data_IF_596837530022
#
_entry.id   IF_596837530022
#
_cell.length_a   1.000
_cell.length_b   1.000
_cell.length_c   1.000
_cell.angle_alpha   90.00
_cell.angle_beta   90.00
_cell.angle_gamma   90.00
#
_symmetry.space_group_name_H-M   'P 1'
#
loop_
_entity.id
_entity.type
_entity.pdbx_description
1 polymer ?
#
# COMPACT_ATOMS: atom_id res chain seq x y z
N UNK A 1 -19.29 15.35 20.53
CA UNK A 1 -19.00 15.16 19.06
C UNK A 1 -17.79 14.41 18.88
N UNK A 2 -17.68 13.28 18.70
CA UNK A 2 -16.28 12.64 18.93
C UNK A 2 -15.32 13.31 17.51
N UNK A 3 -14.71 14.08 17.28
CA UNK A 3 -14.25 14.51 16.12
C UNK A 3 -13.13 13.16 16.29
N UNK A 4 -13.62 12.12 14.88
CA UNK A 4 -12.72 10.97 14.26
C UNK A 4 -11.42 11.84 14.29
N UNK A 5 -10.38 11.77 14.72
CA UNK A 5 -8.83 12.39 14.45
C UNK A 5 -8.65 11.84 13.34
N UNK A 6 -8.13 12.17 12.11
CA UNK A 6 -8.06 11.79 10.68
C UNK A 6 -6.47 11.23 10.34
N UNK A 7 -6.47 10.03 10.99
CA UNK A 7 -5.25 9.48 10.79
C UNK A 7 -4.78 8.95 9.49
N UNK A 8 -3.87 8.96 8.48
CA UNK A 8 -3.58 8.44 7.33
C UNK A 8 -2.43 7.05 7.62
N UNK A 9 -2.43 6.81 6.07
CA UNK A 9 -1.25 5.92 6.05
C UNK A 9 -1.34 6.49 4.48
N UNK A 10 0.87 6.36 4.75
CA UNK A 10 1.66 6.86 3.18
C UNK A 10 1.95 5.62 2.33
N UNK A 11 2.34 5.38 1.17
CA UNK A 11 2.86 4.68 0.28
C UNK A 11 3.60 5.73 -0.74
N UNK A 12 4.86 5.97 -0.62
CA UNK A 12 5.37 6.41 -1.40
C UNK A 12 5.93 5.22 -2.85
N UNK A 13 5.66 5.72 -4.03
CA UNK A 13 5.92 5.10 -5.02
C UNK A 13 7.35 4.94 -5.70
N UNK A 14 7.94 3.66 -6.16
CA UNK A 14 9.21 3.15 -6.40
C UNK A 14 10.07 3.88 -6.18
N UNK A 15 10.27 3.47 -4.37
CA UNK A 15 11.57 3.74 -3.67
C UNK A 15 11.85 3.21 -3.40
N UNK A 16 13.20 3.06 -2.85
CA UNK A 16 14.44 2.14 -2.98
C UNK A 16 14.14 0.73 -3.92
N UNK A 17 13.37 1.09 -5.24
CA UNK A 17 13.48 -0.16 -6.16
C UNK A 17 14.40 -0.05 -7.04
N UNK A 18 15.26 -1.11 -7.88
CA UNK A 18 16.05 -1.09 -8.77
C UNK A 18 16.61 0.13 -8.51
N UNK A 19 17.69 0.09 -7.51
CA UNK A 19 18.40 1.62 -7.86
C UNK A 19 17.83 2.77 -7.59
N UNK A 20 16.86 3.03 -8.00
CA UNK A 20 16.23 4.42 -8.15
C UNK A 20 15.65 4.94 -6.97
N UNK A 21 15.50 6.50 -7.29
CA UNK A 21 14.88 6.71 -5.78
C UNK A 21 15.08 6.78 -4.63
N UNK A 22 16.57 6.74 -4.48
CA UNK A 22 17.35 6.88 -2.95
C UNK A 22 16.86 7.20 -2.07
N UNK A 23 16.47 6.71 -1.01
CA UNK A 23 16.49 7.53 0.47
C UNK A 23 16.18 6.86 1.87
N UNK A 24 16.36 7.65 2.45
CA UNK A 24 16.39 6.90 3.84
C UNK A 24 14.99 6.73 4.90
N UNK A 25 13.77 6.39 4.42
CA UNK A 25 12.61 6.47 5.04
C UNK A 25 12.77 6.89 6.58
N UNK A 26 13.37 6.36 7.28
CA UNK A 26 13.45 6.44 8.93
C UNK A 26 13.86 7.23 9.53
N UNK A 27 14.37 8.16 8.37
CA UNK A 27 15.05 9.39 8.19
C UNK A 27 14.19 10.66 8.28
N UNK A 28 13.38 10.34 7.52
CA UNK A 28 12.28 11.04 6.92
C UNK A 28 10.91 11.15 7.91
N UNK A 29 10.81 9.70 8.53
CA UNK A 29 9.53 9.97 9.36
C UNK A 29 10.19 10.43 10.72
N UNK A 30 11.51 10.72 11.07
CA UNK A 30 12.46 11.50 12.67
C UNK A 30 12.01 12.78 12.22
N UNK A 31 12.04 13.14 10.98
CA UNK A 31 12.03 14.76 10.88
C UNK A 31 10.54 15.21 10.76
N UNK A 32 9.85 14.05 10.61
CA UNK A 32 8.39 14.22 10.46
C UNK A 32 7.31 13.83 11.90
N UNK A 33 8.60 13.91 13.14
CA UNK A 33 7.93 13.44 14.19
C UNK A 33 6.74 13.89 14.82
N UNK A 34 6.23 15.19 14.64
CA UNK A 34 5.37 16.41 15.05
C UNK A 34 3.87 15.67 14.67
N UNK A 35 3.64 14.52 13.41
CA UNK A 35 2.96 14.34 12.87
C UNK A 35 2.94 12.64 13.29
N UNK A 36 3.69 12.67 14.29
CA UNK A 36 3.38 10.71 15.10
C UNK A 36 3.83 10.08 13.79
N UNK A 37 4.80 9.92 12.75
CA UNK A 37 4.76 9.55 11.38
C UNK A 37 5.47 8.25 12.08
N UNK A 38 5.27 6.85 11.37
CA UNK A 38 6.07 5.63 12.07
C UNK A 38 6.21 5.39 10.96
N UNK A 39 7.75 4.92 10.75
CA UNK A 39 8.01 3.98 9.38
C UNK A 39 8.16 2.85 9.37
N UNK A 40 7.66 2.22 8.08
CA UNK A 40 7.19 0.40 7.82
C UNK A 40 7.90 0.26 7.09
N UNK A 41 9.66 -0.29 7.27
CA UNK A 41 10.48 -0.92 6.25
C UNK A 41 11.15 0.21 5.45
N UNK A 42 11.13 -0.29 4.70
CA UNK A 42 12.41 0.82 3.82
C UNK A 42 12.11 1.21 2.24
N UNK A 43 11.06 0.66 1.92
CA UNK A 43 10.15 1.24 0.26
C UNK A 43 9.15 2.26 0.16
N UNK A 44 9.04 3.51 1.59
CA UNK A 44 8.71 4.34 2.09
C UNK A 44 6.87 3.85 2.39
N UNK A 45 6.77 3.38 3.72
CA UNK A 45 5.19 3.14 3.74
C UNK A 45 5.49 4.23 5.51
N UNK A 46 4.41 4.80 5.73
CA UNK A 46 4.35 5.16 6.81
C UNK A 46 2.64 5.42 7.45
N UNK A 47 2.83 5.00 8.97
CA UNK A 47 1.72 5.46 9.69
C UNK A 47 1.37 6.82 10.04
N UNK A 48 0.46 7.90 9.95
CA UNK A 48 0.79 9.31 10.36
C UNK A 48 -0.43 9.06 11.73
N UNK A 49 -0.57 9.38 12.97
CA UNK A 49 -1.06 8.93 13.99
C UNK A 49 -2.04 10.18 14.42
N UNK A 50 -0.99 11.51 14.16
CA UNK A 50 -1.48 12.65 14.81
C UNK A 50 -2.64 13.40 13.59
N UNK A 51 -3.34 14.09 13.76
CA UNK A 51 -4.26 15.05 13.15
C UNK A 51 -3.66 15.87 12.49
N UNK A 52 -3.78 15.81 10.85
CA UNK A 52 -3.68 16.74 9.99
C UNK A 52 -4.34 16.35 8.42
N UNK A 53 -4.19 17.98 8.03
CA UNK A 53 -4.84 17.41 6.67
C UNK A 53 -3.77 16.98 5.76
N UNK A 54 -4.42 16.06 4.83
CA UNK A 54 -3.95 15.56 4.01
C UNK A 54 -2.59 16.32 2.64
N UNK A 55 -3.32 17.53 2.56
CA UNK A 55 -3.17 18.63 1.74
C UNK A 55 -1.67 18.69 2.75
N UNK A 56 -1.56 19.18 3.93
CA UNK A 56 -0.27 19.90 5.11
C UNK A 56 0.40 18.55 5.45
N UNK A 57 0.43 17.56 5.15
CA UNK A 57 1.06 15.94 5.20
C UNK A 57 1.95 16.05 3.77
N UNK A 58 0.96 16.18 2.64
CA UNK A 58 1.58 15.97 1.22
C UNK A 58 2.46 16.87 0.99
N UNK A 59 2.35 17.91 1.21
CA UNK A 59 3.44 18.79 1.17
C UNK A 59 4.89 18.77 1.69
N UNK A 60 4.42 18.48 3.62
CA UNK A 60 5.76 18.74 4.28
C UNK A 60 6.47 16.62 3.96
N UNK A 61 5.95 15.68 3.51
CA UNK A 61 6.75 14.43 2.80
C UNK A 61 7.08 14.92 1.64
N UNK A 62 6.81 16.07 0.93
CA UNK A 62 7.06 15.97 -0.51
C UNK A 62 8.61 16.92 0.06
N UNK A 63 8.83 17.83 0.63
CA UNK A 63 9.63 19.02 1.30
C UNK A 63 11.14 17.66 1.69
N UNK A 64 11.01 16.89 2.09
CA UNK A 64 11.55 15.71 2.55
C UNK A 64 12.28 15.00 1.90
N UNK A 65 11.80 14.58 0.81
CA UNK A 65 12.06 13.69 -0.36
C UNK A 65 13.07 14.08 -0.99
N UNK A 66 14.08 14.18 -1.68
CA UNK A 66 15.44 14.39 -2.73
C UNK A 66 14.97 14.14 -3.75
N UNK A 67 14.00 13.59 -4.24
CA UNK A 67 13.42 13.27 -5.85
C UNK A 67 11.57 13.50 -5.46
N UNK A 68 10.63 14.07 -6.57
CA UNK A 68 9.58 13.70 -6.94
C UNK A 68 9.10 12.06 -7.20
N UNK A 69 8.08 12.26 -6.32
CA UNK A 69 7.51 10.75 -6.96
C UNK A 69 5.91 11.13 -6.60
N UNK A 70 5.34 9.91 -6.74
CA UNK A 70 4.02 9.99 -6.02
C UNK A 70 3.83 10.02 -4.90
N UNK A 71 3.17 10.10 -4.03
CA UNK A 71 2.77 10.11 -2.79
C UNK A 71 1.18 9.84 -2.47
N UNK A 72 1.05 8.58 -2.17
CA UNK A 72 -0.46 8.07 -2.20
C UNK A 72 -0.66 7.93 -0.29
N UNK A 73 -1.59 8.95 -0.30
CA UNK A 73 -2.03 8.98 0.92
C UNK A 73 -3.88 8.68 1.39
N UNK A 74 -4.40 7.45 2.15
CA UNK A 74 -5.16 6.65 2.10
C UNK A 74 -5.38 7.04 3.81
N UNK A 75 -6.80 7.39 3.86
CA UNK A 75 -7.53 7.44 5.01
C UNK A 75 -7.09 5.89 5.97
N UNK A 76 -6.41 5.97 7.09
CA UNK A 76 -6.44 4.94 7.97
C UNK A 76 -7.17 3.59 8.16
N UNK A 77 -9.14 4.35 8.29
CA UNK A 77 -9.73 3.39 8.54
C UNK A 77 -10.07 2.46 7.32
N UNK A 78 -9.60 3.29 6.07
CA UNK A 78 -9.75 2.13 4.59
C UNK A 78 -8.55 0.62 4.92
N UNK A 79 -7.89 1.00 5.17
CA UNK A 79 -6.69 -0.27 5.81
C UNK A 79 -7.49 -1.03 6.65
N UNK A 80 -7.51 -0.44 7.90
CA UNK A 80 -8.15 -1.01 9.00
C UNK A 80 -9.54 -1.78 8.51
N UNK A 81 -10.20 -1.26 7.89
CA UNK A 81 -11.55 -2.12 7.05
C UNK A 81 -10.69 -2.89 6.02
N UNK A 82 -9.96 -3.12 5.13
CA UNK A 82 -9.37 -3.84 4.29
C UNK A 82 -8.78 -5.32 4.96
N UNK A 83 -8.25 -4.65 6.05
CA UNK A 83 -7.50 -6.11 7.06
C UNK A 83 -8.68 -7.01 7.46
N UNK A 84 -9.84 -6.00 8.19
CA UNK A 84 -10.58 -7.07 9.20
C UNK A 84 -11.41 -7.78 8.29
N UNK A 85 -11.67 -7.25 6.88
CA UNK A 85 -12.45 -8.56 6.06
C UNK A 85 -11.21 -9.88 6.04
N UNK A 86 -10.20 -9.75 6.30
CA UNK A 86 -9.39 -10.92 5.95
C UNK A 86 -9.61 -11.37 4.21
N UNK A 87 -9.30 -10.74 3.35
CA UNK A 87 -9.28 -10.88 2.08
C UNK A 87 -8.67 -12.21 1.48
N UNK A 88 -8.10 -12.62 1.83
CA UNK A 88 -7.17 -13.56 1.52
C UNK A 88 -7.56 -15.47 2.15
N UNK A 89 -8.77 -14.97 2.56
CA UNK A 89 -9.14 -16.39 3.62
C UNK A 89 -9.17 -17.49 2.52
N UNK A 90 -9.67 -17.09 1.63
CA UNK A 90 -10.32 -17.94 0.38
C UNK A 90 -9.34 -18.41 -0.28
N UNK A 91 -8.03 -17.56 -0.60
CA UNK A 91 -7.45 -17.90 -1.80
C UNK A 91 -5.95 -18.70 -1.59
N UNK A 92 -5.60 -19.06 -2.55
CA UNK A 92 -4.64 -20.28 -2.50
C UNK A 92 -3.30 -19.59 -1.60
N UNK A 93 -2.76 -20.78 -0.84
CA UNK A 93 -1.75 -20.56 -0.13
C UNK A 93 -0.48 -21.36 -0.19
N UNK A 94 0.68 -21.33 -0.03
CA UNK A 94 1.89 -21.99 0.11
C UNK A 94 2.88 -20.99 -0.07
N UNK A 95 4.36 -21.76 0.37
CA UNK A 95 5.66 -20.49 -0.05
C UNK A 95 5.73 -20.22 -0.71
N UNK A 96 5.61 -20.53 -2.32
CA UNK A 96 5.57 -20.06 -3.63
C UNK A 96 4.46 -19.02 -4.10
N UNK A 97 3.79 -18.66 -3.04
CA UNK A 97 2.64 -17.73 -3.32
C UNK A 97 3.00 -16.62 -2.23
N UNK A 98 2.98 -15.19 -2.73
CA UNK A 98 2.72 -14.11 -2.48
C UNK A 98 1.72 -13.24 -2.41
N UNK A 99 1.09 -13.38 -1.74
CA UNK A 99 -0.47 -11.86 -1.06
C UNK A 99 0.28 -10.40 -1.08
N UNK A 100 -0.23 -9.97 -2.21
CA UNK A 100 -0.23 -8.21 -2.30
C UNK A 100 -1.30 -7.53 -2.19
N UNK A 101 -1.04 -6.12 -1.84
CA UNK A 101 -2.02 -5.02 -2.19
C UNK A 101 -1.43 -3.80 -2.66
N UNK A 102 -1.87 -3.83 -4.52
CA UNK A 102 -1.51 -2.38 -5.01
C UNK A 102 -2.18 -1.06 -4.53
N UNK A 103 -1.52 -0.34 -4.24
CA UNK A 103 -2.31 1.26 -3.97
C UNK A 103 -2.17 2.19 -5.20
N UNK A 104 -3.61 2.17 -5.71
CA UNK A 104 -4.09 3.00 -6.82
C UNK A 104 -3.54 4.61 -6.32
N UNK A 105 -3.00 5.32 -7.17
CA UNK A 105 -3.29 6.84 -6.85
C UNK A 105 -4.48 7.12 -6.92
N UNK A 106 -5.32 7.05 -7.68
CA UNK A 106 -6.83 7.33 -7.59
C UNK A 106 -7.47 5.65 -7.87
N UNK A 107 -9.24 6.11 -7.38
CA UNK A 107 -10.00 5.32 -8.20
C UNK A 107 -10.23 4.94 -9.13
N UNK A 108 -10.64 3.72 -10.41
CA UNK A 108 -10.55 3.52 -11.26
C UNK A 108 -12.25 3.93 -11.74
N UNK A 109 -12.16 4.62 -12.57
CA UNK A 109 -13.65 4.94 -13.07
C UNK A 109 -14.51 3.11 -13.71
N UNK A 110 -13.81 2.78 -14.32
CA UNK A 110 -14.32 1.33 -14.78
C UNK A 110 -12.92 0.52 -14.51
N UNK A 111 -13.36 -0.58 -13.44
CA UNK A 111 -12.37 -2.04 -13.04
C UNK A 111 -12.65 -3.03 -13.68
N UNK A 112 -11.47 -3.51 -14.64
CA UNK A 112 -11.66 -5.27 -15.50
C UNK A 112 -12.20 -5.86 -14.75
N UNK A 113 -12.74 -6.88 -15.60
CA UNK A 113 -13.34 -8.39 -14.99
C UNK A 113 -12.48 -9.01 -14.06
N UNK A 114 -12.53 -9.38 -12.91
CA UNK A 114 -12.19 -10.11 -12.16
C UNK A 114 -12.93 -11.62 -11.85
N UNK A 115 -11.93 -12.85 -12.06
CA UNK A 115 -10.05 -12.12 -11.44
C UNK A 115 -9.33 -12.05 -12.78
N UNK A 116 -8.34 -11.41 -12.45
CA UNK A 116 -7.79 -10.99 -13.87
C UNK A 116 -6.17 -11.89 -13.42
N UNK A 117 -5.98 -13.08 -14.57
CA UNK A 117 -4.95 -13.79 -14.49
C UNK A 117 -4.33 -13.30 -15.57
N UNK A 118 -2.51 -13.10 -15.45
CA UNK A 118 -1.62 -12.94 -16.20
C UNK A 118 -0.34 -14.41 -16.24
N UNK A 119 -0.17 -14.84 -17.22
CA UNK A 119 -0.74 -14.44 -18.72
C UNK A 119 -1.86 -15.01 -18.88
N UNK A 120 -2.03 -16.15 -18.11
CA UNK A 120 -3.95 -17.07 -18.64
C UNK A 120 -4.05 -17.40 -17.02
N UNK A 121 -5.55 -17.83 -17.20
CA UNK A 121 -5.90 -18.67 -15.76
C UNK A 121 -5.60 -20.23 -15.72
N UNK A 122 -5.24 -20.31 -16.63
CA UNK A 122 -4.17 -21.98 -16.55
C UNK A 122 -3.07 -21.67 -15.82
N UNK A 123 -2.14 -21.07 -16.38
CA UNK A 123 -0.89 -21.21 -16.08
C UNK A 123 -0.44 -19.70 -15.52
N UNK A 124 -0.89 -19.01 -14.42
CA UNK A 124 -1.00 -17.94 -14.00
C UNK A 124 -0.04 -17.74 -12.47
N UNK A 125 0.92 -16.32 -13.17
CA UNK A 125 1.99 -15.71 -12.58
C UNK A 125 1.79 -14.87 -11.59
N UNK A 126 0.63 -14.02 -11.77
CA UNK A 126 -0.25 -13.01 -11.36
C UNK A 126 -1.45 -13.02 -10.93
N UNK A 127 -2.26 -12.94 -10.06
CA UNK A 127 -3.41 -13.08 -10.66
C UNK A 127 -4.51 -11.87 -9.37
N UNK A 128 -5.23 -10.84 -9.93
CA UNK A 128 -5.75 -9.95 -9.51
C UNK A 128 -7.01 -10.79 -8.77
N UNK A 129 -7.51 -10.33 -8.07
CA UNK A 129 -8.40 -11.47 -7.22
C UNK A 129 -9.71 -10.49 -6.84
N UNK A 130 -9.24 -8.96 -6.30
CA UNK A 130 -10.48 -7.96 -6.02
C UNK A 130 -10.03 -6.78 -5.97
N UNK A 131 -10.37 -5.49 -6.12
CA UNK A 131 -10.42 -4.48 -6.00
C UNK A 131 -11.30 -3.54 -5.46
N UNK A 132 -11.09 -2.98 -4.38
CA UNK A 132 -11.68 -2.48 -3.08
C UNK A 132 -11.06 -0.78 -3.29
N UNK A 133 -12.12 -0.18 -3.28
CA UNK A 133 -11.70 1.49 -3.74
C UNK A 133 -9.94 1.99 -4.26
N UNK A 134 -9.27 2.01 -3.50
CA UNK A 134 -7.73 2.38 -3.97
C UNK A 134 -7.08 1.01 -3.63
N UNK A 135 -7.48 -0.06 -3.62
CA UNK A 135 -6.42 -1.29 -3.30
C UNK A 135 -6.76 -2.33 -4.22
N UNK A 136 -5.99 -2.73 -4.85
CA UNK A 136 -6.25 -3.73 -5.44
C UNK A 136 -5.58 -4.98 -4.74
N UNK A 137 -5.92 -5.72 -4.69
CA UNK A 137 -5.58 -7.12 -3.66
C UNK A 137 -5.65 -8.41 -5.00
N UNK A 138 -4.23 -8.81 -5.01
CA UNK A 138 -4.30 -10.34 -5.50
C UNK A 138 -2.95 -10.56 -5.16
N UNK A 139 -2.48 -12.33 -5.90
CA UNK A 139 -1.21 -13.14 -5.80
C UNK A 139 -0.85 -13.34 -6.81
N UNK A 140 0.77 -13.66 -6.74
CA UNK A 140 1.89 -13.65 -7.60
C UNK A 140 2.31 -15.02 -7.29
N UNK A 141 3.31 -15.59 -8.21
CA UNK A 141 4.17 -16.66 -7.46
C UNK A 141 5.57 -16.37 -7.27
N UNK A 142 6.10 -17.20 -6.54
CA UNK A 142 7.58 -16.43 -6.14
C UNK A 142 8.53 -17.00 -7.38
N UNK A 143 8.74 -16.40 -8.75
CA UNK A 143 9.30 -16.07 -9.74
C UNK A 143 9.63 -14.97 -10.21
N UNK A 144 11.16 -14.82 -11.09
CA UNK A 144 11.39 -14.08 -11.39
C UNK A 144 10.49 -13.24 -12.57
N UNK A 145 9.72 -14.14 -13.45
CA UNK A 145 8.83 -14.02 -14.66
C UNK A 145 7.43 -13.13 -13.78
N UNK A 146 7.44 -13.55 -13.05
CA UNK A 146 5.80 -12.73 -12.45
C UNK A 146 6.27 -11.29 -11.21
N UNK A 147 7.57 -10.69 -11.54
CA UNK A 147 8.00 -9.56 -11.01
C UNK A 147 7.78 -8.65 -12.17
N UNK A 148 7.84 -8.98 -13.34
CA UNK A 148 7.24 -8.53 -14.68
C UNK A 148 6.22 -7.82 -14.80
N UNK A 149 4.93 -9.01 -14.19
CA UNK A 149 3.77 -9.05 -14.45
C UNK A 149 2.99 -7.52 -13.38
N UNK A 150 4.05 -7.85 -12.11
CA UNK A 150 3.85 -6.46 -11.37
C UNK A 150 3.58 -4.99 -11.80
N UNK A 151 5.04 -5.08 -12.66
CA UNK A 151 5.20 -3.85 -13.16
C UNK A 151 4.41 -3.31 -14.49
N UNK A 152 3.26 -4.34 -14.67
CA UNK A 152 2.62 -4.51 -15.83
C UNK A 152 0.94 -3.55 -15.34
N UNK A 153 0.75 -3.91 -13.91
CA UNK A 153 -0.60 -3.72 -13.39
C UNK A 153 -0.88 -1.81 -13.39
N UNK A 154 0.05 -1.36 -13.57
CA UNK A 154 -0.55 0.26 -14.01
C UNK A 154 -0.23 0.06 -15.38
N UNK A 155 -0.12 -0.49 -15.79
CA UNK A 155 -0.71 -0.46 -17.68
C UNK A 155 -2.00 -0.96 -17.88
N UNK A 156 -1.99 -1.84 -16.94
CA UNK A 156 -3.22 -2.53 -17.39
C UNK A 156 -4.75 -2.00 -16.09
N UNK A 157 -3.90 -0.89 -15.17
CA UNK A 157 -5.10 -0.05 -14.84
C UNK A 157 -5.39 0.96 -15.26
N UNK A 158 -4.04 1.64 -15.73
CA UNK A 158 -4.33 3.18 -16.83
C UNK A 158 -4.07 4.19 -15.59
N UNK A 159 -3.76 3.64 -14.38
CA UNK A 159 -3.77 4.42 -13.50
C UNK A 159 -2.43 4.53 -12.47
N UNK A 160 -1.27 5.22 -11.92
CA UNK A 160 -0.30 4.98 -10.98
C UNK A 160 -0.17 4.15 -10.01
N UNK A 161 0.42 2.83 -9.50
CA UNK A 161 0.42 1.87 -8.69
C UNK A 161 1.27 2.05 -7.82
N UNK A 162 1.65 1.66 -6.26
CA UNK A 162 2.81 0.98 -5.68
C UNK A 162 2.00 -0.13 -4.75
N UNK A 163 2.69 -0.86 -4.84
CA UNK A 163 2.73 -2.57 -4.60
C UNK A 163 3.48 -2.65 -3.13
N UNK A 164 2.49 -3.38 -2.39
CA UNK A 164 3.28 -3.91 -0.92
C UNK A 164 2.74 -4.90 -0.74
N UNK A 165 3.72 -6.07 0.13
CA UNK A 165 2.88 -7.66 0.72
C UNK A 165 2.20 -7.08 1.60
N UNK A 166 1.32 -8.10 1.58
CA UNK A 166 -0.03 -8.23 2.69
C UNK A 166 0.71 -8.20 3.61
N UNK A 167 1.73 -8.43 4.12
CA UNK A 167 2.29 -8.50 5.84
C UNK A 167 2.32 -7.52 5.89
N UNK A 168 2.73 -6.39 5.06
CA UNK A 168 2.98 -4.63 5.60
C UNK A 168 2.09 -4.28 5.90
N UNK A 169 0.83 -4.60 5.14
CA UNK A 169 -0.73 -4.03 5.26
C UNK A 169 -1.00 -4.75 7.02
N UNK A 170 -0.50 -5.36 7.05
CA UNK A 170 -1.45 -6.22 8.32
C UNK A 170 -0.66 -5.56 9.73
N UNK A 171 1.18 -5.19 9.73
CA UNK A 171 2.12 -4.60 9.91
C UNK A 171 0.98 -3.19 10.08
N UNK A 172 0.81 -2.35 9.28
CA UNK A 172 0.02 -1.09 8.88
C UNK A 172 -1.45 -0.96 10.09
N UNK A 173 -1.90 -2.03 9.50
CA UNK A 173 -3.18 -2.05 10.55
C UNK A 173 -3.18 -2.85 11.98
N UNK A 174 -2.02 -3.59 12.44
CA UNK A 174 -1.52 -3.70 13.89
C UNK A 174 -1.46 -2.40 14.60
N UNK A 175 -0.56 -1.27 14.02
CA UNK A 175 -0.14 0.04 14.71
C UNK A 175 -1.45 0.98 14.65
N UNK A 176 -2.59 0.42 13.84
CA UNK A 176 -3.45 0.92 13.32
C UNK A 176 -4.88 1.18 14.32
N UNK A 177 -4.71 0.38 14.57
CA UNK A 177 -5.63 -0.47 15.85
C UNK A 177 -5.56 0.26 17.14
N UNK A 178 -6.14 0.88 17.95
CA UNK A 178 -6.05 0.95 19.19
C UNK A 178 -5.14 -0.51 20.30
N UNK A 179 -4.29 -0.24 21.15
CA UNK A 179 -4.12 -1.05 21.74
C UNK A 179 -5.27 -1.90 22.72
N UNK A 180 -5.26 -2.92 23.34
CA UNK A 180 -6.86 -3.31 23.43
C UNK A 180 -6.43 -3.39 25.08
N UNK A 181 -5.49 -2.47 25.46
CA UNK A 181 -5.17 -1.87 26.89
C UNK A 181 -6.18 -0.71 27.90
N UNK A 182 -6.81 0.05 27.17
CA UNK A 182 -7.02 0.88 27.42
C UNK A 182 -8.76 0.47 27.67
N UNK A 183 -9.08 -0.76 29.03
CA UNK A 183 -10.36 -0.95 29.61
C UNK A 183 -9.95 -1.56 31.23
#
# INVERSE_FOLDING_TARGET
MVFLRMRWVVFLRAVNVGGANRCQPALIAKELAKFGVVNIGAVGTFVVREDVSESVLRAAIAKKLPFKCEIMICPARDLIKLSSKNPFSRQPSGPDITRFVSVLAKRLSAPPPLPLSLPSDDDWLLKITAIENRFVLGLYRRQMKAISYLGKIEKQLGVPVTTRNWNTIEKVAKILRPDSKEF
#
